data_IF_495529593164
#
_entry.id   IF_495529593164
#
_cell.length_a   1.000
_cell.length_b   1.000
_cell.length_c   1.000
_cell.angle_alpha   90.00
_cell.angle_beta   90.00
_cell.angle_gamma   90.00
#
_symmetry.space_group_name_H-M   'P 1'
#
loop_
_entity.id
_entity.type
_entity.pdbx_description
1 polymer ?
#
# COMPACT_ATOMS: atom_id res chain seq x y z
N UNK A 1 8.61 10.07 -21.67
CA UNK A 1 10.40 9.53 -20.89
C UNK A 1 10.14 9.96 -19.27
N UNK A 2 10.00 8.80 -18.61
CA UNK A 2 9.98 8.80 -17.55
C UNK A 2 11.21 9.62 -16.66
N UNK A 3 11.12 10.60 -15.28
CA UNK A 3 11.61 11.09 -14.55
C UNK A 3 12.89 10.71 -13.62
N UNK A 4 14.14 10.52 -13.41
CA UNK A 4 15.15 9.70 -13.02
C UNK A 4 14.72 9.16 -11.32
N UNK A 5 14.77 8.08 -11.11
CA UNK A 5 13.66 7.30 -9.98
C UNK A 5 14.81 7.99 -8.58
N UNK A 6 16.74 7.93 -8.98
CA UNK A 6 17.35 8.15 -8.13
C UNK A 6 17.70 9.59 -8.08
N UNK A 7 18.11 9.98 -6.85
CA UNK A 7 17.92 11.50 -6.42
C UNK A 7 19.80 11.86 -6.58
N UNK A 8 20.10 12.56 -7.30
CA UNK A 8 21.21 13.47 -7.23
C UNK A 8 21.18 14.05 -6.15
N UNK A 9 21.97 13.70 -5.49
CA UNK A 9 22.26 14.27 -3.91
C UNK A 9 23.03 15.80 -3.75
N UNK A 10 24.27 15.89 -5.15
CA UNK A 10 25.38 16.77 -5.27
C UNK A 10 24.61 17.55 -6.21
N UNK A 11 23.88 17.64 -6.63
CA UNK A 11 23.03 18.64 -7.63
C UNK A 11 22.07 19.25 -7.05
N UNK A 12 21.10 18.81 -6.41
CA UNK A 12 20.57 19.44 -5.05
C UNK A 12 21.20 20.30 -4.18
N UNK A 13 22.24 20.10 -3.58
CA UNK A 13 22.78 20.79 -2.38
C UNK A 13 24.17 21.53 -3.09
N UNK A 14 23.72 21.41 -4.74
CA UNK A 14 25.21 22.83 -5.32
C UNK A 14 26.23 22.31 -4.64
N UNK A 15 26.67 20.99 -4.44
CA UNK A 15 28.24 20.74 -3.93
C UNK A 15 28.78 20.13 -4.98
N UNK A 16 30.36 19.94 -4.95
CA UNK A 16 31.47 19.34 -5.97
C UNK A 16 31.57 17.49 -5.16
N UNK A 17 31.66 16.71 -5.62
CA UNK A 17 31.60 15.49 -5.30
C UNK A 17 33.01 15.14 -4.11
N UNK A 18 33.96 16.55 -4.84
CA UNK A 18 34.82 16.77 -3.79
C UNK A 18 34.96 17.26 -2.46
N UNK A 19 33.72 17.92 -2.39
CA UNK A 19 33.05 18.57 -1.19
C UNK A 19 33.89 17.96 0.46
N UNK A 20 34.31 18.67 1.07
CA UNK A 20 34.43 18.22 2.70
C UNK A 20 33.12 18.04 3.44
N UNK A 21 33.03 16.73 4.34
CA UNK A 21 32.21 17.06 5.15
C UNK A 21 31.50 18.79 5.68
N UNK A 22 32.18 19.54 5.83
CA UNK A 22 32.00 21.11 6.49
C UNK A 22 31.60 21.60 5.75
N UNK A 23 31.84 21.47 4.17
CA UNK A 23 31.06 21.99 3.28
C UNK A 23 29.51 22.11 3.02
N UNK A 24 29.44 20.46 2.75
CA UNK A 24 28.03 19.80 3.03
C UNK A 24 27.36 20.38 3.53
N UNK A 25 27.81 20.45 5.07
CA UNK A 25 27.27 20.89 6.22
C UNK A 25 26.81 22.58 6.19
N UNK A 26 27.66 23.49 5.33
CA UNK A 26 26.92 24.63 5.09
C UNK A 26 26.29 24.91 3.87
N UNK A 27 26.53 24.21 3.02
CA UNK A 27 25.72 24.28 2.10
C UNK A 27 24.30 23.72 2.25
N UNK A 28 24.13 22.47 3.31
CA UNK A 28 22.69 21.68 3.68
C UNK A 28 21.98 22.98 4.69
N UNK A 29 22.57 23.84 5.40
CA UNK A 29 22.08 25.01 6.04
C UNK A 29 21.50 25.75 5.12
N UNK A 30 22.11 26.15 4.18
CA UNK A 30 21.87 27.67 3.21
C UNK A 30 20.25 26.91 2.39
N UNK A 31 20.81 25.75 1.62
CA UNK A 31 19.37 25.26 1.24
C UNK A 31 18.26 24.90 1.63
N UNK A 32 18.58 24.57 3.17
CA UNK A 32 17.60 24.50 4.24
C UNK A 32 16.71 25.74 4.40
N UNK A 33 17.25 26.92 4.54
CA UNK A 33 16.81 28.33 4.33
C UNK A 33 15.65 28.70 3.18
N UNK A 34 16.42 28.51 2.23
CA UNK A 34 16.29 29.13 0.94
C UNK A 34 14.57 28.21 0.70
N UNK A 35 14.36 26.52 1.40
CA UNK A 35 13.26 25.72 0.76
C UNK A 35 12.58 25.86 1.93
N UNK A 36 12.76 26.38 2.91
CA UNK A 36 11.50 26.20 4.55
C UNK A 36 10.55 26.66 4.27
N UNK A 37 9.38 25.78 4.07
CA UNK A 37 7.84 26.42 4.08
C UNK A 37 7.48 27.64 5.15
N UNK A 38 7.98 27.88 6.14
CA UNK A 38 7.92 29.03 6.52
C UNK A 38 8.20 30.17 6.48
N UNK A 39 9.19 30.15 6.02
CA UNK A 39 9.54 31.74 5.36
C UNK A 39 9.45 31.63 3.62
N UNK A 40 9.46 30.76 3.34
CA UNK A 40 8.63 30.71 1.66
C UNK A 40 7.32 29.94 1.52
N UNK A 41 6.55 30.30 2.10
CA UNK A 41 4.49 29.87 1.46
C UNK A 41 4.47 29.18 0.27
N UNK A 42 5.30 29.89 -0.42
CA UNK A 42 5.25 28.94 -2.10
C UNK A 42 6.02 28.37 -2.77
N UNK A 43 6.54 27.70 -1.83
CA UNK A 43 8.03 26.53 -2.50
C UNK A 43 7.15 25.31 -1.93
N UNK A 44 7.42 24.31 -3.29
CA UNK A 44 6.60 22.98 -3.03
C UNK A 44 7.52 22.28 -2.09
N UNK A 45 6.95 21.95 -0.81
CA UNK A 45 7.81 21.03 -0.08
C UNK A 45 8.32 19.71 -0.70
N UNK A 46 7.70 19.38 -1.60
CA UNK A 46 9.09 18.21 -1.78
C UNK A 46 10.37 18.84 -2.13
N UNK A 47 10.73 20.26 -2.26
CA UNK A 47 12.17 20.19 -2.16
C UNK A 47 13.04 20.02 -1.24
N UNK A 48 11.76 20.52 -0.09
CA UNK A 48 12.73 20.36 1.54
C UNK A 48 12.88 18.90 1.56
N UNK A 49 12.02 17.78 1.14
CA UNK A 49 12.25 16.42 1.10
C UNK A 49 13.38 16.14 0.60
N UNK A 50 13.60 16.29 -0.56
CA UNK A 50 14.46 15.75 -1.53
C UNK A 50 16.14 16.78 -0.81
N UNK A 51 15.78 17.86 -0.53
CA UNK A 51 17.56 18.29 0.28
C UNK A 51 17.59 17.45 1.89
N UNK A 52 16.63 17.32 2.40
CA UNK A 52 16.74 16.16 3.66
C UNK A 52 17.37 15.07 2.83
N UNK A 53 17.03 14.34 2.27
CA UNK A 53 17.55 12.62 2.03
C UNK A 53 18.90 13.34 1.18
N UNK A 54 18.95 13.96 0.38
CA UNK A 54 20.56 14.28 -0.03
C UNK A 54 21.65 14.71 0.94
N UNK A 55 20.89 15.19 2.05
CA UNK A 55 21.77 15.50 3.36
C UNK A 55 22.08 14.07 4.14
N UNK A 56 20.99 13.40 4.62
CA UNK A 56 20.87 11.80 5.31
C UNK A 56 21.91 11.17 4.21
N UNK A 57 22.04 10.80 2.77
CA UNK A 57 22.98 10.36 2.26
C UNK A 57 24.56 10.83 2.25
N UNK A 58 24.40 11.47 2.06
CA UNK A 58 26.02 12.55 1.94
C UNK A 58 26.94 12.78 3.42
N UNK A 59 25.88 12.94 4.60
CA UNK A 59 26.58 13.22 6.15
C UNK A 59 27.23 11.67 6.52
N UNK A 60 26.48 10.33 6.10
CA UNK A 60 27.13 9.31 6.13
C UNK A 60 28.08 8.90 5.56
N UNK A 61 29.75 8.97 6.20
CA UNK A 61 30.40 8.29 5.02
C UNK A 61 30.30 6.96 3.82
N UNK A 62 29.75 5.67 4.65
CA UNK A 62 29.24 4.61 4.37
C UNK A 62 28.48 4.61 3.20
N UNK A 63 27.53 5.36 3.24
CA UNK A 63 26.25 6.01 1.97
C UNK A 63 26.70 6.95 1.41
N UNK A 64 27.59 7.80 1.83
CA UNK A 64 28.39 8.40 0.29
C UNK A 64 28.57 7.81 -0.50
N UNK A 65 29.92 6.96 0.12
CA UNK A 65 30.60 6.09 -0.76
C UNK A 65 29.34 5.11 -1.60
N UNK A 66 28.85 4.13 -1.51
CA UNK A 66 28.50 3.83 -2.17
C UNK A 66 27.12 4.70 -3.31
N UNK A 67 27.20 6.01 -2.57
CA UNK A 67 26.35 6.87 -4.07
C UNK A 67 27.46 7.44 -4.48
N UNK A 68 28.81 7.64 -4.14
CA UNK A 68 29.85 7.73 -5.31
C UNK A 68 29.90 6.85 -6.34
N UNK A 69 30.15 6.00 -5.59
CA UNK A 69 29.91 4.20 -6.97
C UNK A 69 28.64 4.57 -7.94
N UNK A 70 27.64 4.96 -7.32
CA UNK A 70 26.21 4.81 -8.34
C UNK A 70 26.10 6.86 -9.34
N UNK A 71 27.00 7.48 -8.52
CA UNK A 71 27.08 8.79 -9.20
C UNK A 71 27.46 9.10 -10.43
N UNK A 72 28.23 8.33 -11.22
CA UNK A 72 28.52 8.58 -12.66
C UNK A 72 26.87 8.15 -13.29
N UNK A 73 26.55 7.24 -13.01
CA UNK A 73 25.01 6.51 -13.92
C UNK A 73 23.92 7.51 -13.84
N UNK A 74 23.76 7.59 -12.07
CA UNK A 74 22.84 8.79 -12.13
C UNK A 74 23.19 9.99 -13.19
N UNK A 75 24.09 10.50 -12.80
CA UNK A 75 24.58 11.56 -13.39
C UNK A 75 24.19 11.82 -14.91
N UNK A 76 24.26 10.76 -15.56
CA UNK A 76 24.47 10.47 -17.12
C UNK A 76 22.93 10.34 -17.43
N UNK A 77 21.70 9.83 -16.13
CA UNK A 77 20.63 9.93 -16.80
C UNK A 77 20.11 11.12 -16.26
N UNK A 78 20.66 12.11 -15.13
CA UNK A 78 20.02 13.14 -15.33
C UNK A 78 20.54 14.59 -16.43
N UNK A 79 21.64 14.11 -16.44
CA UNK A 79 21.65 14.97 -18.13
C UNK A 79 21.31 14.35 -19.61
N UNK A 80 20.87 12.96 -19.42
CA UNK A 80 20.23 12.57 -20.71
C UNK A 80 18.42 13.44 -19.86
N UNK A 81 18.31 13.65 -18.82
CA UNK A 81 16.90 14.27 -18.66
C UNK A 81 16.50 15.37 -19.17
N UNK A 82 17.93 15.97 -18.96
CA UNK A 82 17.82 17.75 -19.27
C UNK A 82 18.17 18.22 -20.17
N UNK A 83 18.73 17.36 -21.44
CA UNK A 83 18.77 17.60 -22.96
C UNK A 83 17.11 16.74 -23.36
N UNK A 84 16.54 15.93 -23.05
CA UNK A 84 15.35 15.79 -23.12
C UNK A 84 14.24 16.74 -23.02
N UNK A 85 14.78 17.27 -21.90
CA UNK A 85 13.46 18.49 -21.53
C UNK A 85 14.20 19.71 -21.59
N UNK A 86 15.13 19.67 -21.77
CA UNK A 86 16.22 20.93 -22.47
C UNK A 86 16.03 21.27 -23.94
N UNK A 87 15.21 20.83 -24.27
CA UNK A 87 14.21 21.76 -25.65
C UNK A 87 13.58 23.07 -25.63
N UNK A 88 13.48 23.42 -24.58
CA UNK A 88 12.70 24.42 -24.26
C UNK A 88 13.64 25.33 -23.59
N UNK A 89 14.98 25.09 -23.37
CA UNK A 89 15.75 26.42 -22.56
C UNK A 89 16.97 26.46 -23.32
N UNK A 90 17.59 26.98 -24.21
CA UNK A 90 18.52 27.50 -24.90
C UNK A 90 17.95 29.04 -25.18
N UNK A 91 18.90 29.79 -25.41
CA UNK A 91 20.13 30.65 -24.69
C UNK A 91 20.25 31.70 -24.11
N UNK A 92 21.15 31.73 -22.99
CA UNK A 92 21.99 33.07 -22.84
C UNK A 92 23.08 32.72 -22.19
N UNK A 93 24.36 33.20 -23.06
CA UNK A 93 25.54 32.63 -22.82
C UNK A 93 26.04 31.41 -23.76
N UNK A 94 26.80 31.70 -24.87
CA UNK A 94 27.04 32.63 -25.51
C UNK A 94 28.25 32.20 -27.21
N UNK A 95 28.25 32.61 -28.60
CA UNK A 95 28.68 32.93 -29.59
C UNK A 95 28.15 34.18 -30.47
N UNK A 96 29.07 34.73 -30.75
CA UNK A 96 29.07 35.97 -31.52
C UNK A 96 27.76 36.27 -32.11
N UNK A 97 27.10 37.48 -32.09
CA UNK A 97 25.94 37.94 -33.11
C UNK A 97 25.50 39.68 -32.17
N UNK A 98 26.34 40.71 -33.15
CA UNK A 98 26.19 41.95 -33.10
C UNK A 98 25.08 42.26 -32.67
N UNK A 99 24.95 43.10 -31.36
CA UNK A 99 24.05 43.75 -30.84
C UNK A 99 22.82 43.99 -31.58
N UNK A 100 21.51 44.43 -30.90
CA UNK A 100 20.35 44.86 -30.57
C UNK A 100 20.14 44.73 -28.98
N UNK A 101 19.71 46.07 -28.69
CA UNK A 101 19.43 46.55 -27.21
C UNK A 101 18.58 45.26 -26.36
N UNK A 102 18.70 45.53 -25.09
CA UNK A 102 17.88 44.99 -24.36
C UNK A 102 16.60 45.60 -24.22
N UNK A 103 15.42 44.45 -24.91
CA UNK A 103 14.23 44.74 -24.73
C UNK A 103 13.95 43.63 -23.13
N UNK A 104 14.22 45.23 -22.36
CA UNK A 104 13.14 44.81 -21.19
C UNK A 104 11.60 44.36 -21.51
N UNK A 105 11.30 42.92 -21.60
CA UNK A 105 9.91 42.54 -21.64
C UNK A 105 8.76 43.97 -21.15
N UNK A 106 7.76 44.58 -21.98
CA UNK A 106 7.00 45.51 -21.54
C UNK A 106 5.98 44.48 -20.97
N UNK A 107 5.29 45.38 -19.98
CA UNK A 107 3.96 44.50 -19.13
C UNK A 107 3.35 43.87 -20.00
N UNK A 108 2.79 44.68 -21.13
CA UNK A 108 1.43 44.36 -22.33
C UNK A 108 2.73 42.77 -22.75
N UNK A 109 3.63 42.82 -22.80
CA UNK A 109 4.03 41.16 -23.46
C UNK A 109 4.15 40.22 -22.22
N UNK A 110 4.13 40.29 -21.08
CA UNK A 110 4.30 39.73 -19.80
C UNK A 110 2.58 39.36 -19.79
N UNK A 111 1.83 40.09 -20.01
CA UNK A 111 0.14 39.81 -19.77
C UNK A 111 0.04 38.69 -21.05
N UNK A 112 0.40 38.92 -22.34
CA UNK A 112 -0.21 38.36 -23.24
C UNK A 112 0.23 36.68 -22.99
N UNK A 113 1.90 36.61 -22.47
CA UNK A 113 2.20 35.49 -22.31
C UNK A 113 1.58 34.92 -21.47
N UNK A 114 1.25 35.38 -20.18
CA UNK A 114 0.02 34.74 -19.08
C UNK A 114 -1.47 34.44 -19.89
N UNK A 115 -2.13 35.22 -20.30
CA UNK A 115 -3.04 34.71 -20.87
C UNK A 115 -2.66 33.48 -22.10
N UNK A 116 -1.77 33.66 -22.44
CA UNK A 116 -1.55 32.27 -23.49
C UNK A 116 -1.21 30.94 -22.90
N UNK A 117 -0.68 30.96 -21.62
CA UNK A 117 -0.76 29.96 -20.03
C UNK A 117 -1.80 29.24 -19.90
N UNK A 118 -2.81 30.78 -19.70
CA UNK A 118 -4.05 30.23 -19.08
C UNK A 118 -5.11 29.81 -19.99
N UNK A 119 -5.30 30.09 -21.36
CA UNK A 119 -5.43 29.61 -22.16
C UNK A 119 -4.85 27.98 -22.50
N UNK A 120 -4.07 27.76 -22.53
CA UNK A 120 -3.00 26.56 -22.20
C UNK A 120 -3.31 25.46 -21.12
N UNK A 121 -3.39 26.11 -20.46
CA UNK A 121 -3.82 25.25 -19.30
C UNK A 121 -5.89 25.07 -19.55
N UNK A 122 -6.33 25.97 -19.38
CA UNK A 122 -8.23 25.94 -20.06
C UNK A 122 -7.83 24.42 -20.81
N UNK A 123 -6.75 24.15 -22.02
CA UNK A 123 -7.01 23.41 -22.90
C UNK A 123 -6.63 22.38 -22.12
N UNK A 124 -6.07 21.77 -21.72
CA UNK A 124 -5.42 20.52 -20.87
C UNK A 124 -6.27 19.93 -19.97
N UNK A 125 -6.62 21.07 -19.25
CA UNK A 125 -7.90 20.57 -17.94
C UNK A 125 -9.05 20.48 -18.87
N UNK A 126 -9.89 20.48 -19.63
CA UNK A 126 -10.49 20.00 -20.82
C UNK A 126 -10.04 18.69 -21.67
N UNK A 127 -9.00 18.60 -22.16
CA UNK A 127 -8.63 17.48 -22.45
C UNK A 127 -8.43 16.21 -21.73
N UNK A 128 -8.05 17.18 -20.62
CA UNK A 128 -8.36 15.81 -18.59
C UNK A 128 -9.41 15.55 -18.13
N UNK A 129 -10.69 16.75 -18.74
CA UNK A 129 -12.08 16.41 -18.57
C UNK A 129 -12.47 15.31 -19.56
N UNK A 130 -12.67 15.53 -20.34
CA UNK A 130 -12.59 15.02 -21.96
C UNK A 130 -12.56 13.12 -21.83
N UNK A 131 -11.46 13.33 -21.58
CA UNK A 131 -10.52 12.21 -21.11
C UNK A 131 -11.45 11.06 -19.76
N UNK A 132 -11.34 11.79 -19.09
CA UNK A 132 -11.95 11.01 -17.62
C UNK A 132 -13.60 10.79 -18.29
N UNK A 133 -14.02 11.61 -18.99
CA UNK A 133 -15.76 11.73 -19.59
C UNK A 133 -15.84 10.18 -20.52
N UNK A 134 -14.88 10.49 -21.03
CA UNK A 134 -14.71 9.03 -21.85
C UNK A 134 -15.04 7.69 -21.69
N UNK A 135 -13.75 7.25 -20.43
CA UNK A 135 -13.38 6.84 -19.38
C UNK A 135 -14.33 5.91 -18.41
N UNK A 136 -15.13 6.94 -17.97
CA UNK A 136 -16.37 6.85 -17.33
C UNK A 136 -17.59 5.88 -18.54
N UNK A 137 -17.41 6.42 -19.85
CA UNK A 137 -18.73 6.02 -20.61
C UNK A 137 -18.05 4.56 -20.86
N UNK A 138 -16.94 4.21 -21.32
CA UNK A 138 -16.48 2.84 -21.24
C UNK A 138 -16.65 1.95 -20.24
N UNK A 139 -16.49 2.31 -18.97
CA UNK A 139 -16.26 1.61 -17.79
C UNK A 139 -18.01 1.19 -17.32
N UNK A 140 -18.94 2.92 -17.39
CA UNK A 140 -20.21 1.68 -17.79
C UNK A 140 -20.96 0.96 -18.93
N UNK A 141 -20.16 1.30 -19.91
CA UNK A 141 -20.32 -0.19 -20.89
C UNK A 141 -19.71 -1.05 -20.52
N UNK A 142 -18.90 -1.46 -19.87
CA UNK A 142 -18.54 -2.25 -19.18
C UNK A 142 -19.06 -3.27 -18.41
N UNK A 143 -19.99 -2.21 -17.58
CA UNK A 143 -20.79 -3.09 -16.40
C UNK A 143 -22.08 -3.36 -16.89
N UNK A 144 -22.41 -2.62 -17.89
CA UNK A 144 -24.15 -2.54 -18.70
C UNK A 144 -23.57 -4.44 -19.90
N UNK A 145 -22.39 -4.52 -20.37
CA UNK A 145 -22.24 -5.88 -20.88
C UNK A 145 -21.92 -6.85 -20.04
N UNK A 146 -21.46 -6.82 -18.55
CA UNK A 146 -21.10 -7.88 -17.78
C UNK A 146 -22.36 -7.95 -16.79
N UNK A 147 -23.54 -7.00 -16.89
CA UNK A 147 -24.61 -7.00 -15.96
C UNK A 147 -25.46 -7.90 -16.79
N UNK A 148 -25.54 -8.05 -18.72
CA UNK A 148 -26.25 -8.59 -19.25
C UNK A 148 -25.69 -9.56 -19.64
N UNK A 149 -24.18 -10.27 -19.55
CA UNK A 149 -23.92 -11.91 -19.03
C UNK A 149 -24.38 -12.48 -18.33
N UNK A 150 -24.46 -11.60 -17.09
CA UNK A 150 -24.61 -12.58 -15.63
C UNK A 150 -26.18 -12.76 -15.63
N UNK A 151 -26.87 -12.17 -16.41
CA UNK A 151 -28.44 -12.15 -16.43
C UNK A 151 -29.16 -13.12 -17.49
N UNK A 152 -27.52 -13.17 -18.57
CA UNK A 152 -27.73 -14.56 -19.42
C UNK A 152 -27.37 -15.63 -18.79
N UNK A 153 -26.46 -15.69 -17.98
CA UNK A 153 -26.00 -16.76 -17.18
C UNK A 153 -27.21 -17.33 -15.98
N UNK A 154 -27.70 -16.59 -15.25
CA UNK A 154 -28.82 -16.52 -14.87
C UNK A 154 -30.26 -17.50 -15.22
N UNK A 155 -30.69 -17.15 -16.93
CA UNK A 155 -31.03 -17.73 -17.60
C UNK A 155 -30.82 -18.91 -18.05
N UNK A 156 -29.61 -18.88 -18.70
CA UNK A 156 -29.45 -20.64 -18.68
C UNK A 156 -29.04 -21.56 -17.61
N UNK A 157 -28.90 -20.75 -15.95
CA UNK A 157 -28.88 -21.75 -15.08
C UNK A 157 -30.42 -22.29 -14.79
N UNK A 158 -31.51 -21.23 -14.99
CA UNK A 158 -32.66 -21.36 -14.82
C UNK A 158 -33.42 -22.46 -15.61
N UNK A 159 -32.87 -22.44 -16.91
CA UNK A 159 -33.32 -23.25 -18.10
C UNK A 159 -32.62 -24.40 -18.15
N UNK A 160 -31.47 -24.78 -17.57
CA UNK A 160 -30.46 -25.75 -17.08
C UNK A 160 -31.33 -27.00 -15.74
N UNK A 161 -32.25 -26.02 -15.21
CA UNK A 161 -32.77 -26.66 -14.01
C UNK A 161 -34.31 -26.49 -14.49
N UNK A 162 -35.07 -26.48 -15.05
CA UNK A 162 -36.60 -26.17 -14.62
C UNK A 162 -36.74 -26.52 -13.42
N UNK A 163 -37.42 -25.77 -12.51
CA UNK A 163 -38.22 -26.26 -11.41
C UNK A 163 -39.08 -27.33 -11.57
N UNK A 164 -38.57 -28.37 -10.87
CA UNK A 164 -39.37 -29.71 -10.94
C UNK A 164 -40.89 -29.54 -10.21
N UNK A 165 -41.85 -29.30 -10.65
CA UNK A 165 -43.28 -29.45 -9.88
C UNK A 165 -43.54 -29.80 -9.34
N UNK A 166 -42.51 -30.42 -8.22
CA UNK A 166 -42.75 -30.10 -6.64
C UNK A 166 -41.86 -29.36 -5.66
N UNK A 167 -42.42 -28.05 -5.97
CA UNK A 167 -41.77 -27.09 -4.68
C UNK A 167 -42.52 -27.26 -3.80
N UNK A 168 -41.86 -27.73 -3.02
CA UNK A 168 -42.84 -27.53 -1.43
C UNK A 168 -42.51 -26.22 -0.65
N UNK A 169 -43.44 -25.68 -0.54
CA UNK A 169 -43.58 -24.36 -0.49
C UNK A 169 -43.00 -23.75 0.67
N UNK A 170 -42.22 -23.56 1.43
CA UNK A 170 -42.09 -22.86 2.79
C UNK A 170 -42.62 -21.27 3.02
N UNK A 171 -42.68 -21.15 2.24
CA UNK A 171 -43.08 -19.24 2.18
C UNK A 171 -44.80 -19.63 3.11
N UNK A 172 -45.46 -20.88 2.81
CA UNK A 172 -46.74 -21.25 3.89
C UNK A 172 -46.30 -21.66 5.02
N UNK A 173 -45.03 -21.94 5.25
CA UNK A 173 -44.33 -22.33 6.61
C UNK A 173 -44.14 -21.06 7.30
N UNK A 174 -43.06 -19.77 7.22
CA UNK A 174 -42.99 -18.84 7.55
C UNK A 174 -44.49 -17.43 8.02
N UNK A 175 -45.62 -17.83 7.31
CA UNK A 175 -46.76 -17.21 8.01
C UNK A 175 -47.60 -17.55 8.81
N UNK A 176 -46.88 -18.78 9.19
CA UNK A 176 -47.28 -19.73 10.04
C UNK A 176 -47.34 -19.82 11.30
N UNK A 177 -46.14 -18.86 11.78
CA UNK A 177 -44.69 -18.75 12.55
C UNK A 177 -45.05 -17.31 13.37
N UNK A 178 -45.94 -16.55 12.80
CA UNK A 178 -45.98 -15.21 12.96
C UNK A 178 -47.51 -15.19 14.37
N UNK A 179 -48.04 -16.26 13.85
CA UNK A 179 -49.45 -16.30 14.68
C UNK A 179 -48.98 -17.07 16.17
N UNK A 180 -48.68 -17.30 16.27
CA UNK A 180 -47.64 -18.35 17.62
C UNK A 180 -46.88 -17.31 19.08
N UNK A 181 -46.49 -15.85 18.69
CA UNK A 181 -45.85 -15.05 19.35
C UNK A 181 -46.96 -14.58 20.48
N UNK A 182 -48.55 -14.91 20.92
CA UNK A 182 -48.57 -13.77 21.79
C UNK A 182 -48.97 -15.43 23.13
N UNK A 183 -48.35 -15.88 23.82
CA UNK A 183 -49.16 -17.15 24.51
C UNK A 183 -48.13 -17.75 25.44
N UNK A 184 -46.63 -17.30 25.26
CA UNK A 184 -45.73 -17.52 26.58
C UNK A 184 -45.21 -16.71 27.37
N UNK A 185 -45.75 -15.71 28.60
CA UNK A 185 -45.79 -15.43 29.47
C UNK A 185 -45.33 -16.47 30.60
N UNK A 186 -44.32 -17.15 30.83
CA UNK A 186 -43.75 -18.19 31.52
C UNK A 186 -42.16 -18.85 31.28
N UNK A 187 -41.62 -17.99 32.42
CA UNK A 187 -40.05 -18.18 33.17
C UNK A 187 -39.86 -19.74 33.34
N UNK A 188 -38.54 -20.40 32.49
CA UNK A 188 -38.27 -20.94 33.52
C UNK A 188 -36.38 -21.02 33.04
N UNK A 189 -36.05 -20.92 33.87
CA UNK A 189 -34.20 -20.43 33.33
C UNK A 189 -33.42 -21.27 32.28
N UNK A 190 -32.96 -21.02 31.51
CA UNK A 190 -31.87 -21.77 30.64
C UNK A 190 -31.09 -21.81 31.72
N UNK A 191 -30.82 -22.69 32.00
CA UNK A 191 -29.49 -23.54 32.41
C UNK A 191 -28.68 -24.13 31.12
N UNK A 192 -27.93 -23.54 30.46
CA UNK A 192 -27.03 -23.71 29.29
C UNK A 192 -26.16 -24.81 29.70
N UNK A 193 -26.65 -26.14 29.31
CA UNK A 193 -26.21 -27.29 29.05
C UNK A 193 -25.96 -27.26 27.47
N UNK A 194 -24.45 -27.03 27.24
CA UNK A 194 -23.73 -26.98 25.84
C UNK A 194 -23.84 -28.02 25.60
N UNK A 195 -24.64 -28.63 24.26
CA UNK A 195 -23.99 -29.89 24.02
C UNK A 195 -23.03 -30.47 23.94
N UNK A 196 -22.83 -31.85 24.35
CA UNK A 196 -21.70 -32.22 24.41
C UNK A 196 -21.51 -32.72 23.08
N UNK A 197 -19.81 -33.03 22.96
CA UNK A 197 -20.03 -33.85 21.32
C UNK A 197 -19.73 -35.11 21.74
N UNK A 198 -20.43 -36.79 20.53
CA UNK A 198 -20.21 -37.52 21.02
C UNK A 198 -19.69 -38.04 21.57
N UNK A 199 -19.56 -39.07 22.51
CA UNK A 199 -19.00 -39.58 23.63
C UNK A 199 -17.69 -40.31 22.84
N UNK A 200 -16.47 -39.74 22.63
CA UNK A 200 -15.39 -41.13 22.04
C UNK A 200 -14.56 -41.95 23.39
N UNK A 201 -14.59 -43.24 23.46
CA UNK A 201 -14.78 -44.01 24.35
C UNK A 201 -13.09 -43.12 25.01
N UNK A 202 -13.18 -43.13 26.65
CA UNK A 202 -12.66 -43.06 27.68
C UNK A 202 -11.37 -44.20 28.12
N UNK A 203 -10.27 -44.25 26.66
CA UNK A 203 -9.47 -44.83 27.14
C UNK A 203 -8.94 -44.48 28.27
N UNK A 204 -8.48 -44.98 29.12
CA UNK A 204 -7.75 -45.19 30.43
C UNK A 204 -6.29 -45.37 29.92
N UNK A 205 -5.30 -44.31 29.39
CA UNK A 205 -3.95 -44.53 29.21
C UNK A 205 -3.24 -44.57 30.65
N UNK A 206 -2.65 -45.80 31.10
CA UNK A 206 -1.82 -45.87 32.06
C UNK A 206 -0.99 -45.25 31.40
N UNK A 207 -0.16 -44.49 32.25
CA UNK A 207 1.31 -43.43 32.27
C UNK A 207 1.98 -44.47 32.24
N UNK A 208 3.02 -45.01 31.49
CA UNK A 208 4.07 -45.82 31.65
C UNK A 208 4.48 -46.01 29.77
N UNK A 209 4.56 -44.81 29.29
CA UNK A 209 5.66 -45.14 28.46
C UNK A 209 6.31 -44.03 28.04
N UNK A 210 7.75 -43.91 28.02
CA UNK A 210 8.35 -42.75 28.23
C UNK A 210 8.63 -41.83 26.73
N UNK A 211 7.31 -41.97 25.28
CA UNK A 211 7.68 -40.90 24.95
C UNK A 211 6.08 -40.35 24.48
N UNK A 212 5.81 -39.20 25.00
CA UNK A 212 5.15 -38.79 24.33
C UNK A 212 4.10 -38.70 23.05
N UNK A 213 3.90 -39.47 22.13
CA UNK A 213 3.31 -38.94 21.16
C UNK A 213 2.83 -37.89 20.62
N UNK A 214 3.01 -36.60 19.88
CA UNK A 214 2.70 -35.38 20.09
C UNK A 214 1.38 -35.35 18.93
N UNK A 215 1.54 -36.19 18.31
CA UNK A 215 0.35 -36.46 16.56
C UNK A 215 -1.34 -36.17 16.96
N UNK A 216 -1.66 -36.18 18.64
CA UNK A 216 -3.27 -35.67 19.32
C UNK A 216 -3.38 -34.38 18.63
N UNK A 217 -4.52 -33.99 19.00
CA UNK A 217 -4.91 -32.29 18.85
C UNK A 217 -4.51 -31.79 19.77
N UNK A 218 -4.07 -30.22 20.39
CA UNK A 218 -3.93 -29.32 21.11
C UNK A 218 -4.76 -28.71 21.28
N UNK A 219 -5.23 -28.85 22.34
CA UNK A 219 -5.92 -27.62 22.98
C UNK A 219 -5.23 -25.62 22.82
N UNK A 220 -6.02 -25.22 22.62
CA UNK A 220 -5.50 -23.49 22.98
C UNK A 220 -5.44 -23.03 24.15
N UNK A 221 -3.82 -22.62 24.93
CA UNK A 221 -3.96 -21.74 26.03
C UNK A 221 -3.85 -20.80 25.86
N UNK A 222 -4.63 -19.43 26.23
CA UNK A 222 -4.97 -18.27 25.73
C UNK A 222 -3.66 -17.64 27.09
N UNK A 223 -2.63 -16.73 27.24
CA UNK A 223 -1.75 -15.79 27.34
C UNK A 223 -0.57 -15.62 26.55
N UNK A 224 0.08 -14.28 27.54
CA UNK A 224 1.63 -14.40 26.93
C UNK A 224 2.59 -15.28 27.69
N UNK A 225 3.20 -16.07 26.84
CA UNK A 225 4.37 -17.06 27.14
C UNK A 225 4.89 -17.04 26.13
N UNK A 226 6.17 -18.01 26.42
CA UNK A 226 7.38 -18.79 25.89
C UNK A 226 7.19 -19.91 24.70
N UNK A 227 7.44 -20.20 23.50
CA UNK A 227 7.43 -21.42 22.93
C UNK A 227 8.60 -22.47 23.51
N UNK A 228 8.57 -23.52 24.52
CA UNK A 228 9.42 -24.34 24.48
C UNK A 228 10.64 -24.81 23.87
N UNK A 229 10.00 -24.84 22.53
CA UNK A 229 10.82 -25.47 21.06
C UNK A 229 11.91 -24.51 20.34
N UNK A 230 11.01 -23.32 20.62
CA UNK A 230 12.10 -21.86 19.86
C UNK A 230 12.27 -20.81 20.55
N UNK A 231 12.01 -20.65 22.08
CA UNK A 231 12.09 -19.47 22.37
C UNK A 231 11.59 -18.17 22.70
N UNK A 232 10.32 -18.34 21.65
CA UNK A 232 9.56 -17.47 20.45
C UNK A 232 8.92 -16.92 22.07
N UNK A 233 8.51 -15.83 22.07
CA UNK A 233 7.25 -15.44 22.90
C UNK A 233 6.23 -14.94 22.04
N UNK A 234 5.06 -15.46 22.27
CA UNK A 234 3.75 -15.66 21.83
C UNK A 234 3.00 -14.87 22.78
N UNK A 235 2.69 -13.87 22.50
CA UNK A 235 1.19 -12.70 23.51
C UNK A 235 -0.45 -13.17 23.20
N UNK A 236 -0.34 -14.15 22.39
CA UNK A 236 -1.44 -14.06 22.13
C UNK A 236 -2.02 -15.95 22.38
N UNK A 237 -1.99 -16.68 22.44
CA UNK A 237 -2.10 -18.32 22.60
C UNK A 237 -0.59 -19.02 22.39
N UNK A 238 -0.78 -19.90 23.04
CA UNK A 238 0.35 -21.57 22.85
C UNK A 238 -0.59 -22.49 22.37
N UNK A 239 -0.59 -23.62 22.10
CA UNK A 239 -1.04 -25.05 21.90
C UNK A 239 0.05 -25.52 22.99
N UNK A 240 -1.08 -26.35 24.08
CA UNK A 240 -0.60 -27.11 24.76
C UNK A 240 -0.64 -28.82 24.95
N UNK A 241 0.06 -29.83 25.09
CA UNK A 241 -0.27 -31.21 24.80
C UNK A 241 -0.75 -31.75 25.95
N UNK A 242 -1.95 -32.50 25.56
CA UNK A 242 -2.68 -32.94 26.85
C UNK A 242 -1.73 -34.03 27.83
N UNK A 243 -0.90 -34.85 27.33
CA UNK A 243 -0.02 -35.60 27.48
C UNK A 243 1.31 -35.28 28.09
N UNK A 244 1.58 -34.31 27.95
CA UNK A 244 2.94 -34.14 28.57
C UNK A 244 3.29 -32.07 29.06
N UNK A 245 2.30 -31.94 29.06
CA UNK A 245 2.21 -30.06 29.29
C UNK A 245 2.65 -29.36 28.19
N UNK A 246 3.54 -29.67 27.35
CA UNK A 246 4.99 -29.09 26.49
C UNK A 246 3.69 -28.17 25.71
N UNK A 247 4.58 -26.61 25.69
CA UNK A 247 3.59 -25.45 24.97
C UNK A 247 4.48 -24.92 23.95
N UNK A 248 4.31 -25.16 22.70
CA UNK A 248 4.60 -24.95 21.11
C UNK A 248 3.74 -23.40 20.51
N UNK A 249 4.91 -23.20 20.31
CA UNK A 249 3.66 -22.21 19.04
C UNK A 249 3.58 -23.39 17.76
N UNK A 250 2.23 -22.47 17.13
CA UNK A 250 1.65 -22.98 15.94
C UNK A 250 2.61 -24.08 14.59
N UNK A 251 3.60 -23.11 14.18
CA UNK A 251 4.41 -23.41 13.75
C UNK A 251 5.41 -24.78 14.10
N UNK A 252 5.46 -24.53 15.49
CA UNK A 252 6.59 -25.63 16.40
C UNK A 252 5.59 -27.06 16.08
N UNK A 253 4.58 -26.60 17.13
CA UNK A 253 3.91 -28.08 16.82
C UNK A 253 3.82 -28.67 15.58
N UNK A 254 3.49 -27.91 14.25
CA UNK A 254 3.21 -28.44 12.76
C UNK A 254 4.43 -29.39 12.96
N UNK A 255 5.51 -28.81 12.85
CA UNK A 255 6.98 -29.38 13.24
C UNK A 255 7.26 -30.85 14.04
N UNK A 256 6.76 -30.92 15.17
CA UNK A 256 6.53 -31.73 15.99
C UNK A 256 5.76 -33.27 15.91
N UNK A 257 4.37 -32.32 14.93
CA UNK A 257 3.68 -33.47 14.72
C UNK A 257 3.56 -33.78 13.25
N UNK A 258 4.69 -33.82 12.53
CA UNK A 258 4.81 -33.94 11.14
C UNK A 258 5.64 -34.53 10.14
N UNK A 259 5.76 -35.63 10.30
CA UNK A 259 5.54 -36.18 9.71
C UNK A 259 5.09 -38.02 9.09
#
# INVERSE_FOLDING_TARGET
>A
MTEPTEIDCYRILKVSKGASLSDIKKAYRKRLLETHPDKNPGIESSLFVKVQSAWETLSDASKRYCFDCKYERIKQEWDKYEEACGRQRKTTTGAGRQGTGDKLFTEADVHEILEKLRRAEAALKREGEEKRAREKRQEEEKRRREEERRKEEERKRKEQFPKSRNAFDFSAMEDALDDLDDGWSGGRGWSGTARQPPNLPREEWNGNDSHCHHNRWWPYVYGAGSCDYCDRYCPIYLLGCPSCDALACVPCKIRVTGS
#
